data_IF_486958043357
#
_entry.id   IF_486958043357
#
_cell.length_a   1.000
_cell.length_b   1.000
_cell.length_c   1.000
_cell.angle_alpha   90.00
_cell.angle_beta   90.00
_cell.angle_gamma   90.00
#
_symmetry.space_group_name_H-M   'P 1'
#
loop_
_entity.id
_entity.type
_entity.pdbx_description
1 polymer ?
#
# COMPACT_ATOMS: atom_id res chain seq x y z
N UNK A 1 -19.94 2.67 -40.30
CA UNK A 1 -19.30 3.72 -39.74
C UNK A 1 -19.24 2.65 -38.46
N UNK A 2 -18.28 2.59 -37.68
CA UNK A 2 -18.04 2.30 -36.12
C UNK A 2 -18.62 3.62 -35.30
N UNK A 3 -19.45 3.44 -34.48
CA UNK A 3 -19.70 4.85 -33.78
C UNK A 3 -18.29 5.28 -33.07
N UNK A 4 -18.59 6.65 -32.82
CA UNK A 4 -17.58 7.30 -32.28
C UNK A 4 -16.89 6.52 -30.89
N UNK A 5 -17.95 6.19 -29.93
CA UNK A 5 -17.13 5.26 -28.65
C UNK A 5 -16.47 4.00 -29.24
N UNK A 6 -16.44 3.22 -30.50
CA UNK A 6 -15.40 1.75 -30.76
C UNK A 6 -14.66 2.20 -31.29
N UNK A 7 -14.25 3.38 -31.69
CA UNK A 7 -13.20 3.93 -32.54
C UNK A 7 -12.00 4.56 -31.22
N UNK A 8 -12.79 5.10 -29.96
CA UNK A 8 -12.02 5.62 -28.78
C UNK A 8 -11.81 4.23 -28.15
N UNK A 9 -12.26 3.21 -28.63
CA UNK A 9 -11.90 1.64 -27.40
C UNK A 9 -10.90 1.46 -28.11
N UNK A 10 -11.07 1.17 -29.43
CA UNK A 10 -9.50 0.45 -30.04
C UNK A 10 -8.73 1.49 -30.27
N UNK A 11 -8.85 2.63 -29.94
CA UNK A 11 -7.57 3.53 -29.95
C UNK A 11 -6.38 3.65 -28.26
N UNK A 12 -7.76 3.22 -27.52
CA UNK A 12 -7.03 3.17 -26.37
C UNK A 12 -6.64 1.48 -25.52
N UNK A 13 -6.97 1.08 -26.69
CA UNK A 13 -6.53 -0.97 -26.24
C UNK A 13 -5.47 -0.70 -27.29
N UNK A 14 -4.97 -0.03 -28.77
CA UNK A 14 -3.79 -0.03 -29.08
C UNK A 14 -2.61 0.40 -28.48
N UNK A 15 -3.14 1.88 -27.31
CA UNK A 15 -2.16 2.44 -26.51
C UNK A 15 -1.69 1.49 -25.59
N UNK A 16 -2.65 1.17 -24.60
CA UNK A 16 -2.37 -0.19 -23.88
C UNK A 16 -1.27 -1.20 -24.13
N UNK A 17 -1.15 -1.59 -25.14
CA UNK A 17 -0.98 -2.83 -26.11
C UNK A 17 0.48 -2.25 -26.14
N UNK A 18 0.57 -1.47 -26.84
CA UNK A 18 2.02 -1.19 -27.38
C UNK A 18 3.07 -0.02 -26.54
N UNK A 19 2.80 0.36 -25.53
CA UNK A 19 3.14 1.22 -24.08
C UNK A 19 3.34 0.08 -22.87
N UNK A 20 5.10 0.32 -23.49
CA UNK A 20 5.64 -0.74 -21.93
C UNK A 20 5.45 0.39 -20.90
N UNK A 21 5.86 -0.19 -19.63
CA UNK A 21 5.93 -0.26 -18.42
C UNK A 21 6.87 1.32 -18.30
N UNK A 22 8.56 0.83 -18.94
CA UNK A 22 9.38 1.59 -19.02
C UNK A 22 9.24 2.76 -19.31
N UNK A 23 7.77 3.37 -20.51
CA UNK A 23 7.69 4.36 -21.33
C UNK A 23 7.50 5.37 -20.17
N UNK A 24 6.54 4.93 -18.97
CA UNK A 24 5.85 5.63 -18.35
C UNK A 24 6.75 5.76 -16.65
N UNK A 25 7.68 4.92 -16.51
CA UNK A 25 8.42 5.50 -15.36
C UNK A 25 9.05 6.47 -15.17
N UNK A 26 9.03 7.48 -14.34
CA UNK A 26 9.80 8.33 -14.64
C UNK A 26 10.47 8.03 -13.03
N UNK A 27 12.07 9.37 -12.44
CA UNK A 27 12.29 9.27 -11.11
C UNK A 27 11.45 10.04 -10.48
N UNK A 28 11.31 9.09 -9.00
CA UNK A 28 10.14 9.47 -8.28
C UNK A 28 10.69 9.17 -7.07
N UNK A 29 10.18 10.38 -6.03
CA UNK A 29 10.64 10.59 -4.63
C UNK A 29 9.34 9.60 -4.07
N UNK A 30 9.82 8.02 -3.71
CA UNK A 30 9.36 7.30 -2.95
C UNK A 30 9.43 7.17 -1.56
N UNK A 31 8.45 7.74 -0.66
CA UNK A 31 8.52 7.80 0.78
C UNK A 31 8.32 6.05 1.11
N UNK A 32 8.72 5.81 1.98
CA UNK A 32 8.91 4.07 2.67
C UNK A 32 8.44 4.01 3.68
N UNK A 33 7.59 3.14 4.14
CA UNK A 33 7.82 3.04 5.78
C UNK A 33 8.30 1.28 6.41
N UNK A 34 8.82 2.07 7.97
CA UNK A 34 9.44 0.85 8.41
C UNK A 34 8.17 -0.51 8.87
N UNK A 35 8.59 -1.29 8.82
CA UNK A 35 7.52 -2.64 9.65
C UNK A 35 7.52 -2.46 10.62
N UNK A 36 8.71 -2.03 11.28
CA UNK A 36 8.55 -1.87 12.97
C UNK A 36 8.01 -0.45 13.31
N UNK A 37 7.68 0.58 12.05
CA UNK A 37 7.18 1.69 12.51
C UNK A 37 5.68 1.52 13.04
N UNK A 38 5.44 2.54 14.38
CA UNK A 38 3.81 2.56 14.52
C UNK A 38 3.05 3.26 13.62
N UNK A 39 1.61 2.41 14.00
CA UNK A 39 0.45 3.11 13.01
C UNK A 39 0.50 4.50 13.13
N UNK A 40 0.97 5.05 14.30
CA UNK A 40 0.67 6.72 14.66
C UNK A 40 2.40 7.65 13.75
N UNK A 41 3.59 6.51 14.03
CA UNK A 41 4.18 7.50 13.00
C UNK A 41 4.14 7.33 11.49
N UNK A 42 3.52 5.87 11.40
CA UNK A 42 2.89 6.09 9.85
C UNK A 42 2.16 6.92 9.30
N UNK A 43 0.68 7.27 10.39
CA UNK A 43 0.22 8.35 10.05
C UNK A 43 0.19 9.46 9.65
N UNK A 44 1.24 9.83 10.64
CA UNK A 44 2.06 11.04 10.49
C UNK A 44 2.93 11.50 9.13
N UNK A 45 3.44 9.93 8.74
CA UNK A 45 4.38 10.12 7.69
C UNK A 45 3.53 10.18 6.32
N UNK A 46 2.38 9.45 6.34
CA UNK A 46 1.03 9.51 4.70
C UNK A 46 0.85 11.09 5.26
N UNK A 47 0.52 11.84 6.48
CA UNK A 47 -0.23 13.11 6.17
C UNK A 47 0.66 14.21 5.92
N UNK A 48 2.06 14.09 6.66
CA UNK A 48 3.25 14.70 5.84
C UNK A 48 4.15 14.59 4.35
N UNK A 49 3.62 14.01 3.86
CA UNK A 49 3.71 13.77 2.43
C UNK A 49 2.69 13.86 1.35
N UNK A 50 1.38 14.17 2.57
CA UNK A 50 0.08 14.04 1.57
C UNK A 50 -0.11 12.70 0.30
N UNK A 51 -0.04 11.82 1.24
CA UNK A 51 -0.33 10.37 0.49
C UNK A 51 -1.11 9.42 1.04
N UNK A 52 -1.48 8.58 0.99
CA UNK A 52 -2.47 7.81 1.17
C UNK A 52 -2.50 6.69 1.51
N UNK A 53 -1.12 6.12 0.79
CA UNK A 53 -0.47 4.64 0.68
C UNK A 53 1.21 5.05 0.17
N UNK A 54 1.82 4.02 1.31
CA UNK A 54 3.24 3.20 1.30
C UNK A 54 3.49 2.13 1.14
N UNK A 55 4.49 1.62 0.13
CA UNK A 55 5.75 0.77 0.65
C UNK A 55 6.01 0.63 1.95
N UNK A 56 5.90 -1.01 2.38
CA UNK A 56 6.58 -1.21 3.81
C UNK A 56 7.72 -2.03 3.07
N UNK A 57 9.00 -1.09 4.08
CA UNK A 57 10.37 -1.95 3.62
C UNK A 57 10.79 -2.50 5.51
N UNK A 58 11.21 -4.15 5.13
CA UNK A 58 11.84 -4.82 6.54
C UNK A 58 12.69 -4.16 6.77
N UNK A 59 12.59 -3.80 8.15
CA UNK A 59 14.02 -3.45 8.86
C UNK A 59 14.32 -3.91 9.09
N UNK A 60 15.88 -3.93 8.32
CA UNK A 60 17.32 -4.74 8.79
C UNK A 60 17.52 -4.46 10.02
N UNK A 61 17.45 -5.50 10.67
CA UNK A 61 17.72 -5.54 12.38
C UNK A 61 19.32 -5.27 12.32
N UNK A 62 19.69 -3.59 12.13
CA UNK A 62 20.92 -3.50 12.58
C UNK A 62 21.44 -3.09 14.08
N UNK A 63 20.45 -4.31 15.07
CA UNK A 63 21.63 -3.82 16.49
C UNK A 63 22.38 -3.39 16.04
N UNK A 64 22.46 -1.94 16.89
CA UNK A 64 24.23 -1.37 16.86
C UNK A 64 24.97 -2.89 17.41
N UNK A 65 26.24 -2.94 16.36
CA UNK A 65 27.31 -3.41 16.82
C UNK A 65 27.48 -4.73 15.80
N UNK A 66 27.70 -4.08 14.45
CA UNK A 66 28.98 -4.58 13.58
C UNK A 66 29.26 -3.99 12.01
N UNK A 67 30.63 -3.28 12.06
CA UNK A 67 31.22 -2.78 11.33
C UNK A 67 31.58 -3.99 10.17
N UNK A 68 31.11 -4.12 9.42
CA UNK A 68 31.25 -4.97 8.04
C UNK A 68 30.26 -4.97 7.71
N UNK A 69 30.48 -4.46 5.92
CA UNK A 69 30.23 -4.15 4.75
C UNK A 69 29.12 -5.05 4.47
N UNK A 70 27.89 -4.06 4.49
CA UNK A 70 26.77 -4.37 3.75
C UNK A 70 26.78 -4.11 2.28
N UNK A 71 27.38 -4.72 1.55
CA UNK A 71 27.12 -4.09 0.07
C UNK A 71 25.18 -3.73 -0.39
N UNK A 72 24.95 -3.11 -0.78
CA UNK A 72 23.65 -2.08 -1.27
C UNK A 72 22.62 -2.97 -1.77
N UNK A 73 22.22 -4.22 -1.25
CA UNK A 73 20.66 -4.46 -0.86
C UNK A 73 19.74 -3.66 -1.40
N UNK A 74 18.90 -3.60 -2.21
CA UNK A 74 17.69 -2.89 -2.11
C UNK A 74 16.83 -2.95 -1.10
N UNK A 75 16.51 -2.09 -0.56
CA UNK A 75 15.53 -2.81 0.33
C UNK A 75 14.08 -3.52 0.31
N UNK A 76 14.51 -4.69 1.54
CA UNK A 76 12.75 -5.86 0.83
C UNK A 76 11.49 -5.09 1.35
N UNK A 77 10.62 -4.79 0.20
CA UNK A 77 9.30 -4.81 0.31
C UNK A 77 8.53 -5.91 0.86
N UNK A 78 8.30 -5.65 1.88
CA UNK A 78 6.88 -6.37 2.11
C UNK A 78 5.47 -6.73 1.85
N UNK A 79 5.30 -5.27 1.46
CA UNK A 79 3.97 -4.75 1.03
C UNK A 79 3.63 -3.12 0.92
N UNK A 80 2.27 -3.43 0.48
CA UNK A 80 1.78 -1.79 0.76
C UNK A 80 1.32 -1.53 1.60
N UNK A 81 1.28 -0.46 2.55
CA UNK A 81 0.09 -0.29 3.48
C UNK A 81 -0.67 1.27 3.21
N UNK A 82 -2.16 1.28 3.00
CA UNK A 82 -2.77 2.24 2.76
C UNK A 82 -3.93 2.38 3.80
N UNK A 83 -4.64 3.23 3.96
CA UNK A 83 -5.36 3.95 4.57
C UNK A 83 -6.39 3.10 5.29
N UNK A 84 -6.71 2.41 4.54
CA UNK A 84 -7.81 1.22 4.33
C UNK A 84 -7.61 0.39 5.16
N UNK A 85 -6.38 -0.24 5.21
CA UNK A 85 -5.87 -1.23 5.93
C UNK A 85 -5.62 -1.06 7.06
N UNK A 86 -5.24 0.38 7.32
CA UNK A 86 -5.39 0.58 8.83
C UNK A 86 -6.89 0.76 9.64
N UNK A 87 -7.40 1.15 8.85
CA UNK A 87 -8.90 1.30 9.27
C UNK A 87 -9.74 0.04 9.26
N UNK A 88 -9.37 -0.73 8.87
CA UNK A 88 -9.73 -2.26 8.65
C UNK A 88 -8.91 -2.78 9.46
N UNK A 89 -7.81 -2.75 10.06
CA UNK A 89 -7.43 -3.26 10.94
C UNK A 89 -8.09 -2.83 12.48
N UNK A 90 -8.37 -1.28 12.90
CA UNK A 90 -8.37 -0.85 14.07
C UNK A 90 -10.26 -1.30 14.19
N UNK A 91 -11.01 -1.35 13.02
CA UNK A 91 -12.38 -1.67 13.48
C UNK A 91 -12.68 -3.58 13.80
N UNK A 92 -11.31 -4.32 13.49
CA UNK A 92 -11.28 -5.62 13.37
C UNK A 92 -11.22 -6.05 15.24
N UNK A 93 -10.22 -5.32 15.84
CA UNK A 93 -9.76 -4.67 17.27
C UNK A 93 -11.03 -4.37 17.83
N UNK A 94 -11.91 -3.31 17.63
CA UNK A 94 -12.89 -2.95 18.02
C UNK A 94 -14.29 -3.51 18.20
N UNK A 95 -15.07 -4.00 19.44
CA UNK A 95 -15.82 -4.38 19.64
C UNK A 95 -17.43 -4.08 19.24
N UNK A 96 -17.57 -4.07 17.74
CA UNK A 96 -18.27 -3.46 16.76
C UNK A 96 -19.78 -3.85 17.76
N UNK A 97 -20.14 -4.97 18.07
CA UNK A 97 -21.42 -5.01 19.17
C UNK A 97 -21.68 -4.01 20.51
N UNK A 98 -20.53 -4.18 20.78
CA UNK A 98 -20.49 -3.53 21.97
C UNK A 98 -20.51 -1.65 21.78
N UNK A 99 -20.02 -1.22 20.84
CA UNK A 99 -20.07 -0.16 20.12
C UNK A 99 -21.47 0.24 20.09
N UNK A 100 -22.32 -0.80 19.34
CA UNK A 100 -23.42 -0.48 18.88
C UNK A 100 -24.60 -0.19 20.01
N UNK A 101 -24.22 -1.14 20.70
CA UNK A 101 -25.28 -1.34 22.06
C UNK A 101 -25.02 -0.01 23.02
N UNK A 102 -23.77 0.74 22.69
CA UNK A 102 -23.42 1.97 23.62
C UNK A 102 -23.99 2.90 23.44
N UNK A 103 -23.96 4.37 24.34
CA UNK A 103 -24.58 5.48 23.93
C UNK A 103 -23.29 6.40 23.62
N UNK A 104 -23.40 7.63 22.64
CA UNK A 104 -22.65 8.33 21.90
C UNK A 104 -21.58 8.62 23.11
N UNK A 105 -21.60 9.08 24.16
CA UNK A 105 -20.39 9.65 24.91
C UNK A 105 -19.52 8.14 25.50
N UNK A 106 -20.10 6.91 25.84
CA UNK A 106 -19.42 5.43 25.91
C UNK A 106 -19.05 5.32 24.72
N UNK A 107 -19.84 5.23 23.37
CA UNK A 107 -18.66 4.94 22.30
C UNK A 107 -17.26 5.86 21.85
N UNK A 108 -17.37 7.15 22.37
CA UNK A 108 -16.34 7.85 22.05
C UNK A 108 -15.34 7.80 22.48
N UNK A 109 -15.73 7.13 24.06
CA UNK A 109 -13.63 6.73 24.76
C UNK A 109 -13.67 5.38 24.55
N UNK A 110 -14.86 4.20 24.26
CA UNK A 110 -14.48 2.98 23.92
C UNK A 110 -13.30 3.39 22.58
N UNK A 111 -13.93 4.09 21.58
CA UNK A 111 -12.81 4.59 20.30
C UNK A 111 -11.67 5.45 20.96
N UNK A 112 -11.48 6.12 21.92
CA UNK A 112 -10.51 7.06 22.33
C UNK A 112 -9.54 5.63 23.00
N UNK A 113 -10.19 4.91 24.18
CA UNK A 113 -8.82 4.21 24.75
C UNK A 113 -8.46 2.91 23.87
N UNK A 114 -9.49 2.33 23.00
CA UNK A 114 -8.55 1.15 21.77
C UNK A 114 -7.89 2.40 20.55
N UNK A 115 -8.13 3.57 20.35
CA UNK A 115 -7.56 4.04 19.63
C UNK A 115 -6.18 4.29 19.71
N UNK A 116 -5.91 4.94 21.12
CA UNK A 116 -4.45 5.17 21.71
C UNK A 116 -3.56 3.85 21.88
N UNK A 117 -4.43 2.80 21.69
CA UNK A 117 -3.37 1.63 22.13
C UNK A 117 -3.57 1.00 20.69
N UNK A 118 -4.17 1.25 19.67
CA UNK A 118 -3.91 0.03 18.00
C UNK A 118 -2.79 1.14 17.89
N UNK A 119 -2.67 2.76 18.30
CA UNK A 119 -1.35 3.72 17.58
C UNK A 119 -0.32 3.40 17.85
N UNK A 120 -0.17 2.36 18.78
CA UNK A 120 1.14 2.18 19.59
C UNK A 120 1.79 1.13 18.93
N UNK A 121 1.18 -0.08 18.02
CA UNK A 121 0.93 -1.39 17.24
C UNK A 121 1.88 -0.91 16.12
N UNK A 122 2.69 -1.99 15.78
CA UNK A 122 3.99 -1.84 14.22
C UNK A 122 3.00 -2.32 13.80
N UNK A 123 3.05 -1.90 12.07
CA UNK A 123 2.55 -2.27 10.83
C UNK A 123 3.16 -3.61 10.62
N UNK A 124 3.79 -4.16 11.10
CA UNK A 124 4.07 -5.89 11.03
C UNK A 124 2.80 -6.34 11.82
N UNK A 125 2.35 -6.30 12.53
CA UNK A 125 1.62 -6.50 13.71
C UNK A 125 0.44 -6.62 13.18
N UNK A 126 0.12 -5.88 12.12
CA UNK A 126 -1.59 -5.44 11.44
C UNK A 126 -1.85 -6.64 11.08
N UNK A 127 -3.62 -7.20 10.92
CA UNK A 127 -4.08 -8.35 10.51
C UNK A 127 -3.85 -7.71 8.71
N UNK A 128 -3.77 -6.99 8.35
CA UNK A 128 -4.18 -6.85 6.83
C UNK A 128 -2.58 -5.48 6.63
N UNK A 129 -2.14 -6.45 5.42
CA UNK A 129 -0.75 -5.20 5.03
C UNK A 129 -0.76 -5.99 3.49
N UNK A 130 -1.03 -5.06 2.69
CA UNK A 130 -1.16 -4.82 1.16
C UNK A 130 -2.05 -5.70 0.21
N UNK A 131 -3.67 -4.90 0.68
CA UNK A 131 -4.52 -5.37 -0.09
C UNK A 131 -4.54 -4.95 -1.56
N UNK A 132 -3.73 -4.14 -2.24
CA UNK A 132 -4.51 -3.82 -3.60
C UNK A 132 -2.82 -3.10 -4.39
N UNK A 133 -1.87 -3.84 -4.15
CA UNK A 133 -0.20 -3.49 -4.71
C UNK A 133 0.44 -4.43 -4.88
N UNK A 134 0.68 -4.21 -6.13
CA UNK A 134 2.01 -5.58 -6.67
C UNK A 134 3.30 -4.80 -7.24
N UNK A 135 4.61 -5.28 -6.67
CA UNK A 135 5.57 -4.70 -6.91
C UNK A 135 6.16 -5.92 -8.28
N UNK A 136 6.18 -4.79 -9.52
CA UNK A 136 6.87 -5.57 -10.56
C UNK A 136 8.56 -5.31 -10.48
N UNK A 137 9.57 -6.13 -10.81
CA UNK A 137 10.90 -6.09 -10.82
C UNK A 137 11.09 -5.10 -11.90
N UNK A 138 11.85 -3.92 -11.71
CA UNK A 138 12.44 -3.19 -12.67
C UNK A 138 12.88 -3.63 -14.50
N UNK A 139 13.81 -4.68 -14.24
CA UNK A 139 14.28 -5.13 -15.46
C UNK A 139 12.97 -6.06 -16.44
N UNK A 140 12.16 -6.50 -15.49
CA UNK A 140 11.41 -6.42 -16.60
C UNK A 140 10.01 -5.68 -17.06
N UNK A 141 10.38 -4.19 -16.89
CA UNK A 141 9.55 -3.03 -17.09
C UNK A 141 9.09 -2.71 -19.02
N UNK A 142 11.06 -3.10 -19.19
CA UNK A 142 11.37 -3.08 -20.81
C UNK A 142 10.27 -4.21 -21.95
N UNK A 143 9.89 -4.64 -21.19
CA UNK A 143 8.80 -6.04 -21.87
C UNK A 143 7.68 -6.46 -21.51
N UNK A 144 6.96 -5.54 -20.42
CA UNK A 144 5.95 -5.70 -20.05
C UNK A 144 4.84 -4.54 -20.30
N UNK A 145 3.82 -4.74 -21.11
CA UNK A 145 3.01 -3.79 -21.76
C UNK A 145 1.92 -3.04 -20.97
N UNK A 146 1.29 -1.99 -21.00
CA UNK A 146 0.64 -1.66 -19.71
C UNK A 146 -0.79 -2.35 -19.89
N UNK A 147 -1.28 -2.55 -20.59
CA UNK A 147 -2.33 -3.70 -20.83
C UNK A 147 -1.65 -4.69 -19.83
N UNK A 148 -0.70 -5.69 -19.88
CA UNK A 148 -0.90 -6.47 -19.31
C UNK A 148 -1.22 -6.55 -17.85
N UNK A 149 -0.18 -5.48 -16.93
CA UNK A 149 0.61 -4.89 -15.85
C UNK A 149 -1.24 -4.54 -15.55
N UNK A 150 -2.39 -3.94 -16.01
CA UNK A 150 -3.88 -3.65 -15.83
C UNK A 150 -4.43 -4.51 -15.89
N UNK A 151 -4.53 -5.74 -16.58
CA UNK A 151 -5.75 -6.88 -16.89
C UNK A 151 -4.83 -7.87 -15.72
N UNK A 152 -3.56 -7.67 -15.41
CA UNK A 152 -3.36 -9.18 -14.74
C UNK A 152 -2.81 -8.57 -13.14
N UNK A 153 -2.64 -7.16 -13.42
CA UNK A 153 -2.14 -6.43 -11.83
C UNK A 153 -3.14 -5.90 -10.97
N UNK A 154 -3.90 -5.27 -11.52
CA UNK A 154 -4.86 -4.43 -11.38
C UNK A 154 -6.22 -4.72 -11.33
N UNK A 155 -6.67 -5.78 -12.67
CA UNK A 155 -8.16 -6.12 -12.37
C UNK A 155 -8.56 -6.99 -11.90
N UNK A 156 -7.27 -8.13 -12.06
CA UNK A 156 -7.15 -9.47 -11.99
C UNK A 156 -8.64 -10.25 -12.34
N UNK A 157 -9.13 -10.31 -13.36
CA UNK A 157 -10.68 -11.01 -13.82
C UNK A 157 -10.62 -12.10 -13.00
N UNK A 158 -11.35 -12.50 -13.01
CA UNK A 158 -11.73 -13.86 -12.51
C UNK A 158 -12.28 -14.65 -13.38
N UNK A 159 -11.53 -15.53 -14.00
CA UNK A 159 -12.01 -16.45 -15.35
C UNK A 159 -13.86 -16.99 -14.72
#
# INVERSE_FOLDING_TARGET
>A
MAGPNIQAEAHARKLLTTTNLSAVLRPQHVVTIKDSASVDQTLRVLAAHRILSAPVVVGNGGDAGAAGQQVDKAPEVCGFIDIRDLLSSFLHEVDLKALADAKMLKRMRILEEQGARFAGKCIKDLRSLGSDGWFYPQHAAENTSLREIIHDGFLHPKD
#
